data_IF_163461500312
#
_entry.id   IF_163461500312
#
_cell.length_a   1.000
_cell.length_b   1.000
_cell.length_c   1.000
_cell.angle_alpha   90.00
_cell.angle_beta   90.00
_cell.angle_gamma   90.00
#
_symmetry.space_group_name_H-M   'P 1'
#
loop_
_entity.id
_entity.type
_entity.pdbx_description
1 polymer ?
#
# COMPACT_ATOMS: atom_id res chain seq x y z
N UNK A 1 24.23 18.90 -3.43
CA UNK A 1 23.12 19.67 -3.37
C UNK A 1 22.19 18.88 -4.40
N UNK A 2 21.16 17.36 -3.86
CA UNK A 2 20.20 16.82 -4.06
C UNK A 2 19.32 17.42 -4.89
N UNK A 3 18.92 17.32 -6.24
CA UNK A 3 17.42 18.10 -6.60
C UNK A 3 16.57 17.14 -6.29
N UNK A 4 15.98 17.38 -5.06
CA UNK A 4 14.71 16.78 -4.33
C UNK A 4 13.65 16.85 -5.55
N UNK A 5 13.63 16.51 -6.96
CA UNK A 5 12.01 17.11 -7.88
C UNK A 5 12.41 15.90 -8.63
N UNK A 6 12.74 14.65 -8.43
CA UNK A 6 12.19 13.61 -9.32
C UNK A 6 11.93 12.17 -8.43
N UNK A 7 11.94 12.28 -7.00
CA UNK A 7 11.83 11.08 -6.12
C UNK A 7 10.24 10.88 -5.63
N UNK A 8 9.34 11.91 -5.48
CA UNK A 8 8.21 12.31 -5.18
C UNK A 8 7.61 11.78 -6.25
N UNK A 9 7.68 12.08 -7.33
CA UNK A 9 6.48 12.14 -8.77
C UNK A 9 6.33 10.45 -9.05
N UNK A 10 7.11 9.65 -9.03
CA UNK A 10 6.54 7.91 -9.26
C UNK A 10 5.21 7.18 -8.32
N UNK A 11 5.20 8.08 -6.72
CA UNK A 11 4.30 7.82 -5.59
C UNK A 11 3.86 8.81 -5.53
N UNK A 12 3.34 9.75 -5.92
CA UNK A 12 2.11 10.70 -5.92
C UNK A 12 0.91 10.49 -6.75
N UNK A 13 0.17 9.55 -5.87
CA UNK A 13 -1.40 9.02 -6.28
C UNK A 13 -2.06 9.96 -5.72
N UNK A 14 -1.81 10.07 -4.33
CA UNK A 14 -3.35 10.65 -3.13
C UNK A 14 -2.78 11.68 -2.87
N UNK A 15 -1.54 12.59 -2.65
CA UNK A 15 -1.17 13.61 -1.81
C UNK A 15 -0.25 13.91 -3.09
N UNK A 16 -0.31 15.49 -3.01
CA UNK A 16 0.63 16.53 -3.84
C UNK A 16 1.62 16.91 -2.17
N UNK A 17 2.79 17.13 -2.28
CA UNK A 17 3.62 17.82 -1.38
C UNK A 17 3.99 18.79 -2.42
N UNK A 18 3.35 20.22 -1.34
CA UNK A 18 3.42 21.72 -1.64
C UNK A 18 4.53 22.23 -1.28
N UNK A 19 5.55 22.61 -1.35
CA UNK A 19 6.72 23.52 -1.26
C UNK A 19 6.32 24.83 -0.90
N UNK A 20 5.95 25.41 0.35
CA UNK A 20 5.89 26.63 0.71
C UNK A 20 6.77 27.86 0.53
N UNK A 21 7.11 28.94 0.05
CA UNK A 21 8.30 29.97 0.16
C UNK A 21 7.36 31.38 0.96
N UNK A 22 7.50 31.33 2.39
CA UNK A 22 7.13 32.59 2.75
C UNK A 22 8.49 32.72 3.89
N UNK A 23 9.44 33.44 3.50
CA UNK A 23 10.14 34.00 4.23
C UNK A 23 11.42 33.26 5.76
N UNK A 24 11.17 32.10 6.27
CA UNK A 24 12.28 31.35 6.64
C UNK A 24 11.79 29.89 6.99
N UNK A 25 11.35 29.23 6.40
CA UNK A 25 10.83 27.86 6.90
C UNK A 25 10.51 27.28 5.66
N UNK A 26 11.35 25.96 5.14
CA UNK A 26 10.39 25.21 4.12
C UNK A 26 9.73 24.23 4.93
N UNK A 27 8.47 25.26 4.66
CA UNK A 27 6.99 24.47 5.05
C UNK A 27 6.78 23.50 4.25
N UNK A 28 6.83 22.30 4.00
CA UNK A 28 6.54 20.75 3.26
C UNK A 28 5.09 20.56 3.65
N UNK A 29 4.41 20.80 2.43
CA UNK A 29 2.79 20.44 2.99
C UNK A 29 2.22 19.23 2.18
N UNK A 30 1.91 18.68 2.49
CA UNK A 30 0.90 17.17 2.02
C UNK A 30 -0.31 18.24 2.00
N UNK A 31 -0.78 18.10 0.63
CA UNK A 31 -2.36 18.44 0.20
C UNK A 31 -2.92 17.37 -0.67
N UNK A 32 -4.12 17.05 -0.26
CA UNK A 32 -4.91 15.70 -1.34
C UNK A 32 -5.06 16.13 -2.28
N UNK A 33 -4.91 15.36 -3.41
CA UNK A 33 -4.98 15.28 -4.81
C UNK A 33 -6.98 16.04 -4.89
N UNK A 34 -7.02 17.10 -5.65
CA UNK A 34 -8.40 17.14 -6.03
C UNK A 34 -8.87 16.96 -7.29
N UNK A 35 -9.89 16.84 -7.95
CA UNK A 35 -10.25 17.04 -9.25
C UNK A 35 -10.95 17.98 -9.77
N UNK A 36 -11.71 17.95 -10.99
CA UNK A 36 -11.76 19.05 -11.11
C UNK A 36 -13.33 19.42 -10.66
N UNK A 37 -14.14 18.71 -10.45
CA UNK A 37 -15.13 18.35 -9.53
C UNK A 37 -14.49 18.88 -8.25
N UNK A 38 -14.42 19.99 -7.93
CA UNK A 38 -14.11 20.41 -6.78
C UNK A 38 -14.94 19.71 -5.07
N UNK A 39 -15.51 19.12 -5.03
CA UNK A 39 -16.18 18.08 -3.95
C UNK A 39 -15.50 16.88 -3.92
N UNK A 40 -14.67 16.43 -5.11
CA UNK A 40 -13.88 15.05 -4.67
C UNK A 40 -12.91 15.07 -4.43
N UNK A 41 -11.82 14.92 -3.70
CA UNK A 41 -10.42 14.89 -3.19
C UNK A 41 -10.24 13.71 -2.52
N UNK A 42 -8.79 12.75 -2.68
CA UNK A 42 -8.51 11.69 -2.53
C UNK A 42 -8.32 11.82 -0.50
N UNK A 43 -8.44 12.92 -0.04
CA UNK A 43 -8.42 12.53 1.35
C UNK A 43 -10.16 12.13 2.09
N UNK A 44 -11.40 12.54 1.35
CA UNK A 44 -12.24 12.59 1.60
C UNK A 44 -13.43 10.76 1.14
N UNK A 45 -12.60 10.66 -0.31
CA UNK A 45 -13.06 9.17 -0.80
C UNK A 45 -11.66 8.89 -2.07
N UNK A 46 -11.78 7.85 -2.05
CA UNK A 46 -10.77 7.02 -2.84
C UNK A 46 -11.99 6.88 -4.38
N UNK A 47 -13.21 6.89 -3.99
CA UNK A 47 -14.26 6.36 -5.72
C UNK A 47 -13.79 7.54 -6.55
N UNK A 48 -13.01 9.39 -6.39
CA UNK A 48 -12.81 9.64 -7.01
C UNK A 48 -12.05 9.21 -8.46
N UNK A 49 -12.76 9.75 -9.93
CA UNK A 49 -12.04 9.53 -10.58
C UNK A 49 -12.26 10.58 -11.89
N UNK A 50 -11.31 10.57 -12.84
CA UNK A 50 -11.57 11.14 -14.18
C UNK A 50 -10.98 10.64 -15.32
N UNK A 51 -11.58 11.10 -16.55
CA UNK A 51 -10.97 10.63 -17.71
C UNK A 51 -9.43 10.92 -17.72
N UNK A 52 -9.04 9.63 -18.34
CA UNK A 52 -6.85 10.02 -18.37
C UNK A 52 -7.14 10.58 -19.69
N UNK A 53 -6.24 12.00 -19.24
CA UNK A 53 -6.01 12.88 -20.52
C UNK A 53 -4.67 12.42 -20.70
N UNK A 54 -3.80 12.45 -21.98
CA UNK A 54 -2.36 12.20 -22.50
C UNK A 54 -1.83 13.64 -23.24
N UNK A 55 -0.75 14.13 -23.44
CA UNK A 55 -0.14 14.81 -24.42
C UNK A 55 -0.99 16.31 -23.98
N UNK A 56 -0.29 17.37 -25.02
CA UNK A 56 -0.91 18.22 -25.56
C UNK A 56 -0.99 17.95 -27.31
N UNK A 57 -2.13 18.36 -27.65
CA UNK A 57 -3.10 18.45 -26.94
C UNK A 57 -3.67 17.42 -25.93
N UNK A 58 -4.88 17.79 -24.86
CA UNK A 58 -5.13 17.26 -23.59
C UNK A 58 -6.26 15.67 -24.71
N UNK A 59 -5.29 14.68 -24.95
CA UNK A 59 -6.24 13.68 -25.52
C UNK A 59 -7.04 12.62 -24.32
N UNK A 60 -8.43 12.83 -25.08
CA UNK A 60 -8.92 11.85 -23.70
C UNK A 60 -8.79 10.18 -24.41
N UNK A 61 -9.01 9.08 -23.06
CA UNK A 61 -8.31 7.89 -23.77
C UNK A 61 -9.37 7.22 -23.44
N UNK A 62 -10.38 6.62 -24.18
CA UNK A 62 -11.88 5.75 -24.02
C UNK A 62 -11.58 4.93 -22.77
N UNK A 63 -12.46 4.61 -21.76
CA UNK A 63 -12.58 3.38 -20.62
C UNK A 63 -11.41 3.44 -20.06
N UNK A 64 -10.50 4.67 -20.36
CA UNK A 64 -9.26 4.38 -19.23
C UNK A 64 -9.40 6.09 -18.20
N UNK A 65 -9.00 6.01 -16.96
CA UNK A 65 -9.28 6.82 -15.84
C UNK A 65 -8.64 6.97 -15.03
N UNK A 66 -7.78 7.75 -14.43
CA UNK A 66 -7.33 8.14 -13.48
C UNK A 66 -8.09 8.06 -12.13
N UNK A 67 -7.43 7.34 -11.26
CA UNK A 67 -8.47 7.97 -9.59
C UNK A 67 -7.10 8.33 -9.01
N UNK A 68 -7.23 8.02 -7.58
CA UNK A 68 -6.46 8.44 -6.26
C UNK A 68 -5.24 7.55 -6.62
N UNK A 69 -5.40 6.36 -6.00
CA UNK A 69 -4.19 5.55 -6.32
C UNK A 69 -4.69 5.26 -8.10
N UNK A 70 -3.22 4.59 -8.79
CA UNK A 70 -2.84 3.77 -9.84
C UNK A 70 -3.69 2.49 -10.12
N UNK A 71 -4.07 2.06 -8.49
CA UNK A 71 -4.58 0.71 -8.55
C UNK A 71 -6.21 1.08 -8.41
N UNK A 72 -6.63 1.88 -8.07
CA UNK A 72 -8.09 2.61 -8.14
C UNK A 72 -8.58 2.78 -9.34
N UNK A 73 -7.35 3.76 -10.12
CA UNK A 73 -7.38 4.07 -11.40
C UNK A 73 -7.64 3.18 -12.19
N UNK A 74 -7.17 1.97 -12.00
CA UNK A 74 -7.16 1.06 -12.99
C UNK A 74 -8.10 0.14 -12.97
N UNK A 75 -8.80 0.20 -11.33
CA UNK A 75 -10.11 -0.86 -11.40
C UNK A 75 -10.98 -0.02 -11.50
N UNK A 76 -11.23 1.37 -12.53
CA UNK A 76 -12.29 1.79 -12.50
C UNK A 76 -12.22 1.80 -13.87
N UNK A 77 -11.62 1.46 -14.15
CA UNK A 77 -11.10 2.00 -15.99
C UNK A 77 -11.82 0.35 -16.53
N UNK A 78 -12.01 0.85 -18.02
CA UNK A 78 -12.21 -0.74 -18.93
C UNK A 78 -11.13 -0.54 -19.79
N UNK A 79 -11.30 -1.77 -20.59
CA UNK A 79 -10.72 -2.31 -21.79
C UNK A 79 -10.90 -1.70 -22.88
N UNK A 80 -11.62 -0.86 -23.23
CA UNK A 80 -12.34 0.05 -24.33
C UNK A 80 -11.16 0.56 -25.44
N UNK A 81 -9.74 1.13 -24.70
CA UNK A 81 -9.50 1.82 -25.56
C UNK A 81 -8.41 0.75 -25.94
N UNK A 82 -8.20 -1.24 -25.63
CA UNK A 82 -7.22 -1.11 -25.82
C UNK A 82 -7.99 -2.54 -27.10
N UNK A 83 -9.11 -2.22 -27.68
CA UNK A 83 -9.85 -2.70 -29.26
C UNK A 83 -9.59 -1.96 -29.57
N UNK A 84 -9.14 -0.66 -29.38
CA UNK A 84 -8.98 0.42 -30.52
C UNK A 84 -7.69 0.47 -30.89
N UNK A 85 -6.90 0.17 -32.63
CA UNK A 85 -5.76 0.59 -33.33
C UNK A 85 -5.39 1.95 -33.34
N UNK A 86 -6.27 2.80 -33.35
CA UNK A 86 -6.22 4.85 -33.32
C UNK A 86 -5.78 4.69 -31.38
N UNK A 87 -6.49 3.97 -31.00
CA UNK A 87 -6.20 4.34 -29.36
C UNK A 87 -4.86 3.84 -29.18
N UNK A 88 -4.57 2.41 -28.95
CA UNK A 88 -3.05 2.05 -29.22
C UNK A 88 -2.08 2.96 -29.87
N UNK A 89 -2.29 3.08 -30.95
CA UNK A 89 -1.58 4.40 -31.68
C UNK A 89 -0.57 5.60 -31.01
N UNK A 90 -1.57 6.13 -30.02
CA UNK A 90 -1.97 7.34 -29.78
C UNK A 90 -0.68 7.28 -28.36
N UNK A 91 -0.98 6.05 -27.74
CA UNK A 91 -0.50 5.65 -26.52
C UNK A 91 1.22 5.25 -26.35
N UNK A 92 1.10 4.80 -27.58
CA UNK A 92 2.30 4.31 -28.23
C UNK A 92 2.99 5.77 -28.50
N UNK A 93 2.44 6.81 -29.24
CA UNK A 93 3.09 8.02 -29.95
C UNK A 93 3.34 8.54 -28.95
N UNK A 94 2.59 9.22 -27.89
CA UNK A 94 2.76 9.73 -26.56
C UNK A 94 4.11 9.19 -25.82
N UNK A 95 4.25 7.55 -25.83
CA UNK A 95 5.38 7.08 -25.01
C UNK A 95 6.84 7.57 -25.80
N UNK A 96 7.02 7.25 -26.89
CA UNK A 96 7.74 7.97 -27.76
C UNK A 96 8.33 9.05 -27.23
N UNK A 97 7.39 9.97 -27.68
CA UNK A 97 7.61 11.56 -27.08
C UNK A 97 8.23 11.59 -26.25
N UNK A 98 7.78 10.99 -24.66
CA UNK A 98 8.27 11.55 -23.25
C UNK A 98 9.64 10.68 -23.39
N UNK A 99 10.20 9.66 -23.99
CA UNK A 99 11.45 9.26 -23.92
C UNK A 99 12.73 10.31 -24.97
N UNK A 100 11.99 11.15 -25.65
CA UNK A 100 13.24 12.57 -26.04
C UNK A 100 12.62 13.71 -25.05
N UNK A 101 11.81 13.71 -24.21
CA UNK A 101 11.79 15.01 -23.78
C UNK A 101 12.69 14.90 -22.37
N UNK A 102 13.32 14.10 -22.05
CA UNK A 102 14.30 14.74 -21.05
C UNK A 102 15.70 15.51 -21.28
N UNK A 103 15.50 16.63 -21.32
CA UNK A 103 16.02 17.53 -22.12
C UNK A 103 17.81 17.22 -21.91
N UNK A 104 18.65 16.63 -23.13
CA UNK A 104 20.49 16.54 -22.88
C UNK A 104 20.45 14.84 -22.44
N UNK A 105 20.27 13.75 -23.26
CA UNK A 105 21.23 12.34 -22.58
C UNK A 105 22.92 13.26 -21.76
N UNK A 106 22.56 12.10 -20.31
CA UNK A 106 23.90 12.41 -20.04
C UNK A 106 24.30 11.03 -21.29
N UNK A 107 26.27 12.22 -21.58
CA UNK A 107 26.85 11.17 -22.45
C UNK A 107 27.25 9.92 -22.52
N UNK A 108 26.50 9.02 -21.37
CA UNK A 108 26.30 7.78 -20.74
C UNK A 108 25.28 7.13 -20.45
N UNK A 109 23.99 7.58 -20.67
CA UNK A 109 22.86 6.84 -20.73
C UNK A 109 22.36 6.67 -21.60
N UNK A 110 22.43 5.10 -21.76
CA UNK A 110 21.87 4.31 -22.95
C UNK A 110 20.68 4.47 -22.42
N UNK A 111 19.58 4.93 -22.80
CA UNK A 111 18.42 4.06 -22.85
C UNK A 111 17.90 2.87 -22.81
N UNK A 112 17.25 2.27 -21.54
CA UNK A 112 17.35 0.91 -21.82
C UNK A 112 16.90 0.41 -23.19
N UNK A 113 17.40 -0.05 -24.16
CA UNK A 113 17.34 -0.65 -24.97
C UNK A 113 15.49 -1.07 -25.32
N UNK A 114 14.92 0.18 -26.13
CA UNK A 114 13.52 -0.21 -26.04
C UNK A 114 13.42 -1.68 -26.60
N UNK A 115 12.84 -2.16 -25.66
CA UNK A 115 12.13 -3.26 -26.37
C UNK A 115 10.86 -3.19 -27.58
N UNK A 116 11.00 -3.11 -28.82
CA UNK A 116 9.82 -2.55 -29.60
C UNK A 116 8.56 -3.00 -29.13
N UNK A 117 8.33 -1.80 -28.60
CA UNK A 117 6.86 -2.58 -27.76
C UNK A 117 6.05 -2.77 -28.77
N UNK A 118 5.86 -3.75 -29.65
CA UNK A 118 4.75 -4.33 -30.08
C UNK A 118 3.35 -4.42 -29.51
N UNK A 119 2.59 -3.76 -29.85
CA UNK A 119 1.15 -3.59 -28.55
C UNK A 119 0.04 -3.71 -30.09
N UNK A 120 -0.42 -4.77 -29.93
CA UNK A 120 -1.38 -5.42 -30.94
C UNK A 120 -2.72 -5.00 -30.19
N UNK A 121 -3.90 -4.36 -31.02
CA UNK A 121 -5.24 -4.19 -30.54
C UNK A 121 -5.99 -5.37 -30.45
N UNK A 122 -6.99 -5.93 -29.47
CA UNK A 122 -7.45 -6.73 -29.12
C UNK A 122 -8.27 -7.03 -29.73
N UNK A 123 -8.71 -8.48 -30.38
CA UNK A 123 -9.49 -9.15 -31.36
C UNK A 123 -10.62 -8.62 -30.98
N UNK A 124 -11.38 -7.73 -31.43
CA UNK A 124 -12.94 -7.84 -30.92
C UNK A 124 -13.72 -9.00 -31.65
N UNK A 125 -13.34 -9.79 -32.38
CA UNK A 125 -13.89 -10.98 -33.54
C UNK A 125 -13.67 -11.69 -32.52
N UNK A 126 -13.18 -12.31 -31.95
CA UNK A 126 -12.74 -13.18 -30.72
C UNK A 126 -14.22 -13.15 -29.63
N UNK A 127 -14.90 -14.54 -29.72
CA UNK A 127 -15.85 -14.52 -27.98
C UNK A 127 -15.39 -14.25 -26.81
N UNK A 128 -15.11 -13.14 -26.55
CA UNK A 128 -15.36 -12.74 -24.98
C UNK A 128 -16.49 -13.15 -23.96
N UNK A 129 -16.31 -13.78 -22.59
CA UNK A 129 -17.36 -13.82 -21.50
C UNK A 129 -17.60 -12.05 -21.56
N UNK A 130 -16.22 -10.57 -21.46
CA UNK A 130 -16.55 -9.59 -21.21
C UNK A 130 -16.13 -8.71 -22.15
N UNK A 131 -17.35 -7.24 -22.05
CA UNK A 131 -17.45 -6.50 -23.01
C UNK A 131 -16.36 -5.79 -23.41
N UNK A 132 -15.98 -4.47 -23.62
CA UNK A 132 -14.73 -3.89 -23.70
C UNK A 132 -15.16 -2.69 -21.95
N UNK A 133 -16.54 -2.63 -22.33
CA UNK A 133 -16.87 -1.91 -21.20
C UNK A 133 -17.05 -1.93 -19.94
N UNK A 134 -16.78 -3.23 -20.27
CA UNK A 134 -16.70 -3.77 -18.41
C UNK A 134 -15.52 -3.23 -17.68
N UNK A 135 -15.97 -2.83 -16.26
CA UNK A 135 -14.29 -2.17 -15.88
C UNK A 135 -13.50 -3.35 -14.94
N UNK A 136 -12.08 -2.93 -15.41
CA UNK A 136 -11.56 -4.17 -14.56
C UNK A 136 -11.76 -4.34 -12.95
N UNK A 137 -12.12 -3.87 -12.35
CA UNK A 137 -12.65 -4.43 -11.43
C UNK A 137 -13.68 -5.47 -11.62
N UNK A 138 -14.38 -5.55 -12.14
CA UNK A 138 -15.41 -6.55 -12.30
C UNK A 138 -14.62 -7.99 -13.00
N UNK A 139 -13.86 -7.18 -14.03
CA UNK A 139 -12.82 -8.37 -14.73
C UNK A 139 -12.15 -9.33 -13.76
N UNK A 140 -11.30 -8.23 -12.80
CA UNK A 140 -10.77 -9.11 -11.19
C UNK A 140 -11.37 -10.12 -10.20
N UNK A 141 -12.59 -9.64 -10.33
CA UNK A 141 -13.62 -10.00 -8.75
C UNK A 141 -13.80 -11.61 -9.69
N UNK A 142 -13.92 -11.50 -10.92
CA UNK A 142 -14.79 -12.81 -11.52
C UNK A 142 -13.01 -13.44 -12.02
N UNK A 143 -12.07 -13.11 -11.47
CA UNK A 143 -10.41 -14.10 -11.71
C UNK A 143 -10.20 -14.06 -12.92
N UNK A 144 -10.58 -13.03 -13.58
CA UNK A 144 -10.14 -12.90 -15.26
C UNK A 144 -10.47 -14.15 -15.89
N UNK A 145 -11.38 -14.81 -15.61
CA UNK A 145 -11.98 -16.08 -16.23
C UNK A 145 -12.69 -15.80 -17.19
N UNK A 146 -11.46 -16.11 -18.38
CA UNK A 146 -12.85 -16.04 -20.27
C UNK A 146 -14.03 -17.51 -20.23
N UNK A 147 -13.46 -18.24 -19.96
CA UNK A 147 -14.14 -19.40 -20.35
C UNK A 147 -14.05 -20.38 -19.14
N UNK A 148 -15.23 -20.73 -18.70
CA UNK A 148 -15.93 -21.34 -17.60
C UNK A 148 -16.24 -23.03 -18.85
N UNK A 149 -15.11 -23.92 -18.64
CA UNK A 149 -15.15 -25.00 -19.05
C UNK A 149 -15.92 -25.88 -17.88
N UNK A 150 -16.68 -26.63 -18.08
CA UNK A 150 -17.82 -27.57 -17.01
C UNK A 150 -17.02 -28.79 -17.33
N UNK A 151 -16.17 -29.54 -17.82
CA UNK A 151 -15.58 -30.75 -18.05
C UNK A 151 -13.98 -30.35 -18.19
N UNK A 152 -12.64 -30.41 -16.90
CA UNK A 152 -12.08 -29.61 -17.36
C UNK A 152 -11.12 -30.96 -15.72
N UNK A 153 -10.53 -32.15 -17.06
CA UNK A 153 -10.05 -33.07 -16.39
C UNK A 153 -8.51 -32.60 -15.96
N UNK A 154 -8.58 -31.55 -14.39
CA UNK A 154 -7.06 -31.64 -14.27
C UNK A 154 -6.01 -32.88 -13.54
N UNK A 155 -6.03 -33.69 -14.17
CA UNK A 155 -4.90 -35.13 -13.99
C UNK A 155 -3.50 -34.65 -14.55
N UNK A 156 -3.76 -34.40 -15.65
CA UNK A 156 -2.19 -34.04 -16.82
C UNK A 156 -1.42 -33.13 -15.59
N UNK A 157 -2.10 -31.61 -15.27
CA UNK A 157 -1.74 -30.87 -14.26
C UNK A 157 -1.45 -31.58 -13.02
N UNK A 158 -2.32 -32.44 -12.16
CA UNK A 158 -1.59 -32.72 -10.57
C UNK A 158 -0.78 -33.60 -11.12
N UNK A 159 -0.10 -34.96 -11.94
CA UNK A 159 0.35 -35.42 -12.45
C UNK A 159 1.98 -34.76 -12.77
N UNK A 160 1.64 -33.55 -13.30
CA UNK A 160 3.37 -32.51 -13.88
C UNK A 160 3.83 -31.90 -12.27
N UNK A 161 2.29 -31.33 -11.28
CA UNK A 161 2.95 -30.96 -10.01
C UNK A 161 3.16 -31.59 -8.88
N UNK A 162 2.86 -33.08 -9.04
CA UNK A 162 3.03 -33.89 -8.27
C UNK A 162 4.54 -34.23 -7.72
N UNK A 163 4.25 -34.02 -6.16
CA UNK A 163 5.86 -33.75 -5.55
C UNK A 163 6.45 -34.97 -5.46
N UNK A 164 7.54 -35.67 -5.90
CA UNK A 164 7.90 -37.07 -5.97
C UNK A 164 8.27 -37.71 -4.04
N UNK A 165 8.35 -37.15 -3.40
CA UNK A 165 8.04 -37.25 -2.31
C UNK A 165 7.10 -35.96 -1.55
N UNK A 166 6.09 -35.63 -0.13
CA UNK A 166 5.32 -35.20 0.06
C UNK A 166 6.55 -34.34 1.58
N UNK A 167 6.63 -33.61 1.41
CA UNK A 167 7.04 -32.91 2.83
C UNK A 167 6.27 -32.11 3.62
N UNK A 168 5.82 -32.81 4.99
CA UNK A 168 5.05 -32.42 6.08
C UNK A 168 5.50 -31.64 6.88
N UNK A 169 5.15 -30.67 7.38
CA UNK A 169 5.31 -29.36 7.90
C UNK A 169 5.08 -29.79 9.20
N UNK A 170 5.46 -30.17 10.27
CA UNK A 170 4.66 -30.50 11.52
C UNK A 170 4.98 -29.13 12.27
N UNK A 171 4.35 -28.69 12.44
CA UNK A 171 4.47 -27.11 13.53
C UNK A 171 3.79 -27.47 15.04
N UNK A 172 5.02 -27.79 15.76
CA UNK A 172 4.95 -28.00 16.91
C UNK A 172 4.46 -26.88 17.30
N UNK A 173 3.52 -27.04 18.38
CA UNK A 173 2.91 -25.50 18.74
C UNK A 173 3.05 -25.45 20.69
N UNK A 174 4.57 -26.56 20.86
CA UNK A 174 4.71 -26.49 22.05
C UNK A 174 6.21 -26.95 22.01
N UNK A 175 6.99 -26.45 21.19
CA UNK A 175 8.49 -26.66 21.31
C UNK A 175 9.13 -26.68 23.15
N UNK A 176 10.08 -27.69 23.21
CA UNK A 176 10.21 -27.61 24.57
C UNK A 176 11.27 -27.07 24.80
N UNK A 177 12.06 -25.77 23.87
CA UNK A 177 12.51 -24.75 24.62
C UNK A 177 11.79 -23.93 24.86
N UNK A 178 10.35 -23.56 24.49
CA UNK A 178 9.33 -22.90 24.37
C UNK A 178 8.54 -22.77 26.02
N UNK A 179 8.77 -24.27 26.40
CA UNK A 179 8.44 -24.85 27.93
C UNK A 179 8.85 -24.06 28.91
N UNK A 180 10.49 -24.48 28.61
CA UNK A 180 11.75 -24.07 29.76
C UNK A 180 12.03 -22.57 29.96
N UNK A 181 11.69 -21.99 28.22
CA UNK A 181 11.99 -20.32 29.08
C UNK A 181 10.62 -19.77 29.66
N UNK A 182 9.40 -20.64 29.48
CA UNK A 182 8.36 -20.37 29.96
C UNK A 182 8.45 -20.40 31.57
N UNK A 183 8.91 -21.61 32.21
CA UNK A 183 9.30 -21.11 33.46
C UNK A 183 10.59 -20.64 34.00
N UNK A 184 11.18 -20.80 33.13
CA UNK A 184 12.06 -19.33 33.65
C UNK A 184 11.89 -18.33 33.90
N UNK A 185 11.28 -17.74 32.91
CA UNK A 185 10.71 -16.66 33.45
C UNK A 185 9.76 -16.30 34.12
N UNK A 186 9.29 -16.89 34.36
CA UNK A 186 7.99 -16.92 35.71
C UNK A 186 8.44 -17.12 36.89
N UNK A 187 9.95 -17.88 36.80
CA UNK A 187 10.64 -18.28 38.23
C UNK A 187 11.20 -16.75 38.60
N UNK A 188 11.99 -16.27 37.74
CA UNK A 188 12.64 -14.65 37.44
C UNK A 188 11.88 -13.38 37.76
N UNK A 189 10.63 -13.56 36.75
CA UNK A 189 9.66 -12.48 36.84
C UNK A 189 8.80 -12.35 37.97
N UNK A 190 8.52 -13.27 39.23
CA UNK A 190 8.09 -13.77 39.97
C UNK A 190 8.94 -13.22 41.41
N UNK A 191 9.80 -13.62 41.35
CA UNK A 191 11.40 -13.34 42.11
C UNK A 191 11.44 -11.84 41.94
N UNK A 192 11.66 -10.97 40.93
CA UNK A 192 11.79 -9.37 41.14
C UNK A 192 10.17 -8.61 41.57
N UNK A 193 9.28 -9.19 41.25
CA UNK A 193 7.85 -8.70 41.36
C UNK A 193 7.31 -8.44 43.05
N UNK A 194 8.30 -10.00 43.28
CA UNK A 194 7.90 -9.96 45.03
C UNK A 194 9.34 -8.53 45.44
N UNK A 195 10.03 -8.81 45.25
CA UNK A 195 11.08 -7.77 46.17
C UNK A 195 10.67 -6.47 45.38
N UNK A 196 10.29 -6.19 44.49
CA UNK A 196 9.57 -4.30 44.41
C UNK A 196 8.35 -4.12 45.37
N UNK A 197 7.42 -5.44 45.74
CA UNK A 197 6.28 -5.19 46.42
C UNK A 197 6.81 -4.90 48.20
N UNK A 198 7.71 -5.87 48.62
CA UNK A 198 8.00 -6.15 50.10
C UNK A 198 8.76 -5.12 49.77
N UNK A 199 9.14 -4.39 49.43
CA UNK A 199 9.72 -3.19 49.25
C UNK A 199 8.78 -1.85 49.29
N UNK A 200 7.97 -1.63 48.08
CA UNK A 200 6.73 -1.01 48.42
C UNK A 200 6.25 -0.98 49.89
N UNK A 201 5.72 -2.43 50.21
CA UNK A 201 4.88 -3.01 51.49
C UNK A 201 5.83 -2.08 53.10
N UNK A 202 6.78 -2.23 53.12
CA UNK A 202 7.60 -1.47 54.05
C UNK A 202 7.51 -0.06 54.25
N UNK A 203 7.90 0.81 52.75
CA UNK A 203 7.53 2.27 52.72
C UNK A 203 6.34 2.60 52.97
N UNK A 204 5.49 2.00 52.52
CA UNK A 204 3.81 2.43 53.04
C UNK A 204 3.33 2.16 54.05
N UNK A 205 4.43 0.96 55.01
CA UNK A 205 3.61 1.02 56.46
C UNK A 205 4.28 1.98 57.36
N UNK A 206 5.90 2.14 57.00
CA UNK A 206 6.59 3.47 57.51
C UNK A 206 5.88 4.77 57.35
N UNK A 207 5.77 4.89 56.27
CA UNK A 207 4.71 6.28 55.82
C UNK A 207 3.47 6.65 56.50
N UNK A 208 2.81 5.32 56.66
CA UNK A 208 1.30 5.16 57.39
C UNK A 208 1.34 5.31 59.05
N UNK A 209 2.76 4.88 59.98
CA UNK A 209 3.34 4.96 61.12
C UNK A 209 3.81 6.57 61.15
N UNK A 210 4.19 6.91 60.35
CA UNK A 210 4.63 7.81 60.92
C UNK A 210 3.86 9.46 61.03
N UNK A 211 2.74 9.05 59.78
CA UNK A 211 1.48 9.75 59.63
C UNK A 211 0.63 9.59 61.04
N UNK A 212 0.68 8.71 61.72
CA UNK A 212 0.17 8.14 63.16
C UNK A 212 0.31 8.46 64.47
N UNK A 213 1.73 8.95 64.18
CA UNK A 213 2.68 9.44 65.46
C UNK A 213 2.39 11.13 65.63
N UNK A 214 2.68 11.23 64.04
CA UNK A 214 2.46 13.18 64.22
C UNK A 214 1.16 13.62 64.46
N UNK A 215 -0.31 12.54 64.35
CA UNK A 215 -1.73 12.77 64.78
C UNK A 215 -1.42 13.00 66.26
N UNK A 216 -0.94 12.17 66.85
CA UNK A 216 -1.03 12.05 68.44
C UNK A 216 0.10 12.97 68.77
N UNK A 217 0.94 13.41 68.57
CA UNK A 217 1.93 14.58 69.09
C UNK A 217 0.90 15.74 68.85
N UNK A 218 -0.05 16.08 67.85
CA UNK A 218 -0.63 17.28 67.94
C UNK A 218 -1.77 17.04 68.69
N UNK A 219 -2.30 16.08 70.01
CA UNK A 219 -3.04 16.22 71.05
C UNK A 219 -2.12 16.35 72.33
N UNK A 220 -1.43 17.16 72.91
CA UNK A 220 -0.97 17.69 74.34
C UNK A 220 -2.11 18.34 75.04
N UNK A 221 -2.85 18.40 76.10
CA UNK A 221 -3.73 18.78 76.67
C UNK A 221 -3.42 19.95 77.39
N UNK A 222 -4.42 21.20 76.94
CA UNK A 222 -4.18 22.61 77.54
C UNK A 222 -4.99 22.23 78.89
N UNK A 223 -3.91 22.64 79.74
CA UNK A 223 -3.66 22.61 81.74
C UNK A 223 -3.47 24.21 81.54
#
# INVERSE_FOLDING_TARGET
MFKVSLLPAAFNNDWLLQYGNELNDYLIRSVPRVFINSTCNCAVSDMCQEPLRIGPPHLVLPGLVKGCSPIDGLQMSTLECFFSADCIATILTYLEYYTQMDGSPPAHFVPPRVLPLWLDPLDNSTPSRFSPNTSISTIISELLVEQLETIISYENYFSSCAPTMCRYEYVKRNDILYVITSVLSLYGGLTIILRCITWNSVRIIQSCRDRLSIRQATVQPIS
#
